data_IF_368074229379
#
_entry.id   IF_368074229379
#
_cell.length_a   1.000
_cell.length_b   1.000
_cell.length_c   1.000
_cell.angle_alpha   90.00
_cell.angle_beta   90.00
_cell.angle_gamma   90.00
#
_symmetry.space_group_name_H-M   'P 1'
#
loop_
_entity.id
_entity.type
_entity.pdbx_description
1 polymer ?
#
# COMPACT_ATOMS: atom_id res chain seq x y z
N UNK A 1 -16.98 4.89 20.79
CA UNK A 1 -16.68 3.57 20.39
C UNK A 1 -17.05 3.29 19.09
N UNK A 2 -15.62 2.47 18.30
CA UNK A 2 -15.55 2.38 17.23
C UNK A 2 -16.61 1.21 16.85
N UNK A 3 -17.37 0.70 16.14
CA UNK A 3 -17.76 -0.52 16.03
C UNK A 3 -17.54 -1.25 14.43
N UNK A 4 -16.96 -0.67 13.76
CA UNK A 4 -16.62 -0.71 12.47
C UNK A 4 -15.05 -2.00 12.20
N UNK A 5 -14.92 -2.85 11.66
CA UNK A 5 -13.65 -3.37 11.19
C UNK A 5 -12.70 -2.65 11.27
N UNK A 6 -11.54 -2.68 11.09
CA UNK A 6 -10.57 -1.85 10.97
C UNK A 6 -9.69 -2.60 10.01
N UNK A 7 -10.42 -3.30 9.48
CA UNK A 7 -9.83 -4.20 8.35
C UNK A 7 -9.68 -3.53 7.07
N UNK A 8 -8.46 -3.63 6.39
CA UNK A 8 -8.34 -3.28 4.55
C UNK A 8 -7.94 -4.41 4.36
N UNK A 9 -7.13 -5.70 4.53
CA UNK A 9 -6.74 -6.65 3.73
C UNK A 9 -7.55 -7.64 4.82
N UNK A 10 -7.89 -8.91 4.08
CA UNK A 10 -7.76 -10.62 4.91
C UNK A 10 -7.97 -11.34 3.72
N UNK A 11 -6.72 -11.88 2.97
CA UNK A 11 -6.72 -12.51 2.06
C UNK A 11 -5.30 -13.49 2.27
N UNK A 12 -5.93 -15.14 2.70
CA UNK A 12 -4.52 -16.03 2.34
C UNK A 12 -4.13 -15.90 1.24
N UNK A 13 -2.57 -16.32 0.81
CA UNK A 13 -2.12 -16.94 -0.56
C UNK A 13 -2.67 -17.55 -0.98
N UNK A 14 -3.53 -18.47 -0.86
CA UNK A 14 -4.11 -19.05 -1.66
C UNK A 14 -5.12 -18.56 -2.62
N UNK A 15 -5.95 -17.72 -1.81
CA UNK A 15 -7.07 -16.82 -2.42
C UNK A 15 -6.71 -15.62 -2.88
N UNK A 16 -5.46 -15.38 -3.07
CA UNK A 16 -4.80 -14.39 -4.03
C UNK A 16 -4.35 -14.54 -5.36
N UNK A 17 -4.99 -13.98 -6.26
CA UNK A 17 -4.86 -14.17 -7.62
C UNK A 17 -3.27 -12.77 -8.24
N UNK A 18 -4.07 -11.80 -7.81
CA UNK A 18 -2.36 -11.00 -8.20
C UNK A 18 -2.16 -9.68 -7.33
N UNK A 19 -1.32 -9.18 -7.12
CA UNK A 19 -1.28 -8.20 -5.93
C UNK A 19 -0.56 -7.10 -7.58
N UNK A 20 -1.16 -5.64 -7.48
CA UNK A 20 -0.53 -4.71 -8.21
C UNK A 20 -0.42 -3.83 -7.41
N UNK A 21 0.67 -2.94 -7.60
CA UNK A 21 1.70 -1.88 -6.95
C UNK A 21 2.29 -0.88 -7.47
N UNK A 22 1.59 0.08 -7.91
CA UNK A 22 2.02 1.42 -8.61
C UNK A 22 2.81 2.62 -7.60
N UNK A 23 3.90 2.53 -7.82
CA UNK A 23 4.49 4.18 -7.75
C UNK A 23 4.54 5.51 -8.48
N UNK A 24 3.54 6.17 -8.23
CA UNK A 24 3.48 7.89 -9.21
C UNK A 24 4.51 8.19 -9.52
N UNK A 25 5.25 8.67 -8.22
CA UNK A 25 6.83 9.08 -8.16
C UNK A 25 7.31 8.58 -8.77
N UNK A 26 7.72 7.11 -8.59
CA UNK A 26 8.98 6.33 -9.37
C UNK A 26 8.40 5.13 -9.96
N UNK A 27 7.71 5.13 -11.37
CA UNK A 27 6.94 4.32 -12.10
C UNK A 27 7.76 3.17 -12.55
N UNK A 28 8.86 3.33 -12.32
CA UNK A 28 9.84 1.84 -12.93
C UNK A 28 9.96 1.03 -11.93
N UNK A 29 9.48 1.91 -10.48
CA UNK A 29 9.08 0.64 -9.50
C UNK A 29 7.85 0.13 -9.37
N UNK A 30 6.96 0.64 -10.06
CA UNK A 30 5.83 -0.13 -10.06
C UNK A 30 5.71 -1.47 -11.21
N UNK A 31 4.95 -2.49 -10.24
CA UNK A 31 4.91 -3.44 -10.58
C UNK A 31 3.53 -4.42 -10.53
N UNK A 32 3.19 -5.77 -11.32
CA UNK A 32 2.00 -6.85 -11.10
C UNK A 32 3.21 -8.22 -10.73
N UNK A 33 1.91 -8.74 -9.26
CA UNK A 33 2.76 -10.08 -9.18
C UNK A 33 1.23 -11.20 -9.58
N UNK A 34 1.35 -11.99 -10.24
CA UNK A 34 0.22 -12.78 -10.53
C UNK A 34 0.94 -14.54 -9.72
N UNK A 35 0.03 -14.86 -9.33
CA UNK A 35 -0.25 -16.14 -8.16
C UNK A 35 -0.61 -17.00 -9.27
N UNK A 36 0.15 -17.55 -9.45
CA UNK A 36 0.16 -19.33 -10.81
C UNK A 36 -0.43 -20.27 -9.65
N UNK A 37 0.32 -20.66 -8.71
CA UNK A 37 -0.25 -21.69 -7.94
C UNK A 37 0.09 -22.33 -6.60
N UNK A 38 0.91 -20.76 -5.67
CA UNK A 38 1.12 -20.29 -4.56
C UNK A 38 2.33 -21.03 -4.65
N UNK A 39 2.85 -21.25 -5.49
CA UNK A 39 5.07 -21.92 -5.68
C UNK A 39 5.60 -20.88 -6.60
N UNK A 40 4.90 -20.95 -7.83
CA UNK A 40 5.35 -19.98 -8.77
C UNK A 40 4.32 -18.83 -8.79
N UNK A 41 5.22 -17.83 -9.26
CA UNK A 41 4.82 -16.16 -9.38
C UNK A 41 5.74 -15.58 -10.66
N UNK A 42 4.53 -15.25 -11.52
CA UNK A 42 4.96 -13.81 -12.45
C UNK A 42 5.31 -12.74 -11.89
N UNK A 43 6.23 -11.92 -12.26
CA UNK A 43 6.32 -10.36 -12.08
C UNK A 43 6.48 -9.88 -13.15
N UNK A 44 5.16 -8.99 -13.42
CA UNK A 44 5.24 -7.64 -14.97
C UNK A 44 5.93 -6.71 -14.27
N UNK A 45 6.70 -5.84 -14.87
CA UNK A 45 7.08 -4.58 -14.57
C UNK A 45 5.90 -3.44 -15.58
N UNK A 46 5.17 -2.78 -14.54
CA UNK A 46 4.05 -1.86 -15.18
C UNK A 46 4.64 -0.76 -15.67
N UNK A 47 6.12 -0.20 -15.97
CA UNK A 47 6.38 0.34 -16.39
C UNK A 47 7.30 0.15 -18.14
N UNK A 48 7.66 -1.15 -18.22
CA UNK A 48 7.91 -1.62 -19.48
C UNK A 48 6.71 -2.16 -20.00
N UNK A 49 5.98 -2.93 -19.30
CA UNK A 49 5.22 -4.02 -19.70
C UNK A 49 5.48 -5.58 -19.57
N UNK A 50 7.13 -5.60 -19.39
CA UNK A 50 7.59 -7.29 -19.31
C UNK A 50 7.46 -7.99 -18.21
N UNK A 51 7.95 -9.31 -18.65
CA UNK A 51 8.11 -9.84 -17.56
C UNK A 51 9.37 -9.63 -16.58
N UNK A 52 9.20 -9.84 -15.26
CA UNK A 52 10.68 -9.42 -15.01
C UNK A 52 11.54 -10.94 -14.42
N UNK A 53 12.24 -11.12 -14.78
CA UNK A 53 13.25 -12.55 -14.93
C UNK A 53 14.11 -12.41 -14.01
N UNK A 54 14.80 -13.35 -13.29
CA UNK A 54 15.09 -13.58 -12.35
C UNK A 54 14.96 -13.11 -10.66
N UNK A 55 13.53 -13.08 -10.69
CA UNK A 55 13.01 -12.68 -9.20
C UNK A 55 13.22 -13.66 -7.85
N UNK A 56 13.17 -13.52 -6.83
CA UNK A 56 13.43 -14.03 -5.77
C UNK A 56 11.83 -14.24 -5.51
N UNK A 57 11.64 -15.61 -5.45
CA UNK A 57 10.41 -16.44 -4.78
C UNK A 57 9.70 -16.01 -3.09
N UNK A 58 10.79 -16.25 -2.68
CA UNK A 58 10.64 -15.85 -1.21
C UNK A 58 10.34 -14.66 -0.94
N UNK A 59 10.97 -13.87 -1.42
CA UNK A 59 10.59 -12.20 -1.29
C UNK A 59 9.26 -11.92 -1.75
N UNK A 60 8.85 -12.42 -2.60
CA UNK A 60 7.13 -12.51 -3.20
C UNK A 60 5.79 -13.27 -2.00
N UNK A 61 7.00 -14.61 -1.61
CA UNK A 61 6.12 -15.67 -0.72
C UNK A 61 5.56 -14.76 0.39
N UNK A 62 6.80 -14.23 0.73
CA UNK A 62 7.25 -12.94 2.22
C UNK A 62 6.00 -12.20 2.30
N UNK A 63 5.83 -11.14 0.44
CA UNK A 63 5.13 -9.89 1.31
C UNK A 63 3.28 -10.42 0.92
N UNK A 64 3.37 -11.62 -0.15
CA UNK A 64 1.76 -12.19 -0.43
C UNK A 64 1.36 -12.57 0.82
N UNK A 65 2.15 -13.20 1.97
CA UNK A 65 1.47 -13.78 2.98
C UNK A 65 1.31 -12.59 4.09
N UNK A 66 1.74 -11.73 3.86
CA UNK A 66 1.86 -10.48 5.00
C UNK A 66 -0.27 -10.11 4.74
N UNK A 67 -0.53 -10.28 3.42
CA UNK A 67 -1.86 -9.90 2.79
C UNK A 67 -2.86 -10.82 4.64
N UNK A 68 -2.84 -11.89 5.30
CA UNK A 68 -3.56 -12.52 5.74
C UNK A 68 -4.40 -11.45 6.49
N UNK A 69 -3.76 -10.41 6.97
CA UNK A 69 -4.91 -9.44 8.31
C UNK A 69 -4.00 -8.39 8.07
N UNK A 70 -4.45 -7.19 7.55
CA UNK A 70 -3.89 -5.61 7.37
C UNK A 70 -4.76 -4.79 8.08
N UNK A 71 -4.88 -4.57 8.87
CA UNK A 71 -5.90 -3.11 9.25
C UNK A 71 -5.59 -1.75 9.34
N UNK A 72 -6.09 -0.82 9.52
CA UNK A 72 -5.90 0.33 9.72
C UNK A 72 -6.13 0.98 10.69
N UNK A 73 -5.27 1.97 11.69
CA UNK A 73 -5.22 2.54 13.00
C UNK A 73 -6.91 3.37 13.44
N UNK A 74 -7.20 4.20 12.78
CA UNK A 74 -8.21 4.77 12.98
C UNK A 74 -8.78 5.67 11.61
N UNK A 75 -10.07 5.75 11.65
CA UNK A 75 -10.70 6.48 10.98
C UNK A 75 -10.22 7.97 11.31
N UNK A 76 -10.33 8.82 10.07
CA UNK A 76 -9.70 10.14 10.07
C UNK A 76 -11.43 11.29 10.39
N UNK A 77 -11.55 11.76 11.47
CA UNK A 77 -12.93 12.37 11.47
C UNK A 77 -12.76 13.81 12.21
N UNK A 78 -11.62 14.27 12.09
CA UNK A 78 -11.33 15.72 12.30
C UNK A 78 -11.02 16.76 11.09
N UNK A 79 -10.93 16.09 10.00
CA UNK A 79 -11.03 17.01 8.66
C UNK A 79 -12.52 17.28 8.16
N UNK A 80 -12.52 18.40 7.65
CA UNK A 80 -14.13 18.60 6.92
C UNK A 80 -13.72 17.69 5.72
N UNK A 81 -15.52 17.10 4.67
CA UNK A 81 -15.05 16.98 3.57
C UNK A 81 -13.98 17.48 2.72
N UNK A 82 -13.52 18.63 2.41
CA UNK A 82 -12.97 19.67 1.61
C UNK A 82 -11.48 19.67 1.91
N UNK A 83 -11.12 18.97 3.51
CA UNK A 83 -10.01 18.90 3.52
C UNK A 83 -9.86 17.60 3.17
N UNK A 84 -10.62 16.80 3.16
CA UNK A 84 -10.02 15.57 2.78
C UNK A 84 -10.10 15.50 1.33
N UNK A 85 -10.66 15.95 0.63
CA UNK A 85 -10.88 15.67 -0.60
C UNK A 85 -9.38 16.54 -1.09
N UNK A 86 -9.03 17.49 -0.69
CA UNK A 86 -7.67 18.30 -0.41
C UNK A 86 -6.84 17.27 -0.83
N UNK A 87 -6.57 16.17 -0.11
CA UNK A 87 -5.47 15.17 0.47
C UNK A 87 -5.69 14.33 -0.44
N UNK A 88 -7.01 13.81 -1.01
CA UNK A 88 -7.04 12.62 -2.26
C UNK A 88 -6.84 13.00 -3.81
N UNK A 89 -7.02 14.47 -3.81
CA UNK A 89 -6.39 14.89 -5.05
C UNK A 89 -4.83 15.22 -5.14
N UNK A 90 -4.21 14.72 -4.29
CA UNK A 90 -2.65 14.84 -4.71
C UNK A 90 -2.42 13.85 -5.18
N UNK A 91 -1.14 13.67 -5.39
CA UNK A 91 -0.14 12.20 -5.90
C UNK A 91 -0.72 11.07 -4.99
N UNK A 92 -0.90 9.95 -5.09
CA UNK A 92 -0.64 9.00 -4.00
C UNK A 92 1.03 8.93 -3.67
N UNK A 93 1.48 8.44 -2.57
CA UNK A 93 2.24 7.88 -2.79
C UNK A 93 2.63 6.39 -3.21
N UNK A 94 2.01 5.62 -2.68
CA UNK A 94 1.97 3.91 -3.40
C UNK A 94 0.35 3.68 -3.82
N UNK A 95 0.06 3.39 -4.73
CA UNK A 95 -1.61 2.28 -5.03
C UNK A 95 -0.61 1.21 -4.81
N UNK A 96 -2.41 0.28 -4.00
CA UNK A 96 -2.49 -0.81 -4.50
C UNK A 96 -3.52 -1.57 -4.55
N UNK A 97 -3.24 -2.47 -4.99
CA UNK A 97 -4.81 -3.29 -5.60
C UNK A 97 -4.47 -4.92 -5.59
N UNK A 98 -5.36 -5.67 -4.88
CA UNK A 98 -5.66 -7.19 -4.36
C UNK A 98 -6.45 -7.32 -5.02
N UNK A 99 -6.28 -8.02 -6.01
CA UNK A 99 -7.15 -9.25 -6.70
C UNK A 99 -7.47 -10.60 -6.29
N UNK A 100 -8.55 -11.34 -5.65
CA UNK A 100 -8.66 -12.74 -5.49
C UNK A 100 -8.95 -13.17 -6.30
N UNK A 101 -8.65 -14.79 -5.86
CA UNK A 101 -9.20 -15.81 -7.00
C UNK A 101 -10.71 -16.02 -7.24
N UNK A 102 -11.49 -15.34 -6.24
CA UNK A 102 -12.62 -15.43 -6.11
C UNK A 102 -13.50 -14.05 -7.14
N UNK A 103 -12.86 -13.08 -7.76
CA UNK A 103 -13.17 -12.11 -8.33
C UNK A 103 -12.94 -10.79 -7.69
N UNK A 104 -12.77 -11.02 -5.84
CA UNK A 104 -12.95 -9.79 -5.21
C UNK A 104 -11.85 -8.81 -5.23
N UNK A 105 -12.35 -7.52 -5.71
CA UNK A 105 -10.73 -6.10 -5.71
C UNK A 105 -10.84 -5.45 -4.38
N UNK A 106 -9.78 -4.95 -4.01
CA UNK A 106 -9.47 -4.10 -2.89
C UNK A 106 -8.47 -3.25 -3.26
N UNK A 107 -8.57 -1.86 -3.67
CA UNK A 107 -7.80 -0.90 -4.34
C UNK A 107 -7.31 0.09 -2.91
N UNK A 108 -6.28 0.37 -2.65
CA UNK A 108 -5.65 1.61 -1.23
C UNK A 108 -4.66 2.22 -2.27
N UNK A 109 -5.12 3.51 -1.71
CA UNK A 109 -4.32 4.85 -2.53
C UNK A 109 -4.07 5.24 -0.89
N UNK A 110 -2.34 6.13 -1.19
CA UNK A 110 -1.56 6.33 0.29
C UNK A 110 -1.48 7.99 -0.38
N UNK A 111 -1.51 8.40 0.91
CA UNK A 111 -1.07 9.77 1.22
C UNK A 111 -0.15 9.84 2.38
N UNK A 112 0.93 10.82 2.10
CA UNK A 112 2.12 11.31 3.12
C UNK A 112 1.07 12.19 3.75
N UNK A 113 1.32 12.19 5.19
CA UNK A 113 0.60 12.85 5.91
C UNK A 113 1.98 13.96 6.63
N UNK A 114 1.71 14.96 6.56
CA UNK A 114 2.32 16.28 6.92
C UNK A 114 2.99 15.95 8.25
N UNK A 115 3.85 16.41 8.66
CA UNK A 115 4.37 16.17 10.52
C UNK A 115 3.63 16.86 11.11
N UNK A 116 3.36 16.95 12.31
CA UNK A 116 2.51 17.22 13.24
C UNK A 116 3.53 18.78 14.30
N UNK A 117 2.30 19.76 14.16
CA UNK A 117 3.56 20.86 14.28
C UNK A 117 4.36 20.68 16.28
N UNK A 118 5.40 21.16 15.50
CA UNK A 118 6.08 20.49 17.07
C UNK A 118 7.26 18.79 16.78
N UNK A 119 7.21 18.09 15.86
CA UNK A 119 8.24 17.41 15.42
C UNK A 119 9.43 17.91 15.07
N UNK A 120 10.29 18.06 15.96
CA UNK A 120 11.75 18.71 15.22
C UNK A 120 12.81 16.99 15.65
N UNK A 121 13.46 16.70 14.80
CA UNK A 121 14.81 16.05 15.28
C UNK A 121 15.70 16.99 15.40
N UNK A 122 16.56 16.10 16.71
CA UNK A 122 17.69 16.92 17.45
C UNK A 122 18.72 17.67 16.46
N UNK A 123 18.41 17.62 15.46
CA UNK A 123 19.41 18.40 14.60
C UNK A 123 19.08 19.87 13.84
N UNK A 124 17.45 20.35 13.88
CA UNK A 124 16.87 21.48 14.00
C UNK A 124 16.30 21.47 12.08
N UNK A 125 16.23 20.20 11.56
CA UNK A 125 15.29 20.47 10.47
C UNK A 125 14.17 19.84 10.57
N UNK A 126 13.03 20.84 10.19
CA UNK A 126 11.72 20.23 9.71
C UNK A 126 11.42 19.36 9.03
N UNK A 127 10.83 18.05 10.09
CA UNK A 127 10.16 17.06 8.83
C UNK A 127 9.02 17.13 8.31
N UNK A 128 9.11 17.24 6.83
CA UNK A 128 8.01 17.37 6.11
C UNK A 128 6.48 16.62 6.18
N UNK A 129 7.01 15.81 6.85
CA UNK A 129 6.13 14.59 6.76
C UNK A 129 5.84 13.63 8.12
N UNK A 130 5.12 13.38 8.75
CA UNK A 130 4.90 12.29 9.76
C UNK A 130 5.68 11.21 9.13
N UNK A 131 6.65 10.34 10.09
CA UNK A 131 7.17 8.71 10.21
C UNK A 131 6.69 7.96 9.94
N UNK A 132 5.84 7.98 11.15
CA UNK A 132 4.79 6.87 11.70
C UNK A 132 3.70 6.48 11.11
N UNK A 133 3.17 7.37 10.40
CA UNK A 133 1.73 7.66 9.79
C UNK A 133 1.22 8.32 8.38
N UNK A 134 0.55 7.52 7.64
CA UNK A 134 0.28 8.12 6.27
C UNK A 134 -1.62 8.32 6.33
N UNK A 135 -1.72 8.44 5.61
CA UNK A 135 -3.14 8.22 5.43
C UNK A 135 -3.60 7.04 4.15
N UNK A 136 -4.73 6.81 3.97
CA UNK A 136 -5.10 5.86 2.83
C UNK A 136 -6.53 5.87 2.56
N UNK A 137 -6.82 5.45 1.33
CA UNK A 137 -8.59 5.76 0.97
C UNK A 137 -8.73 4.23 0.37
N UNK A 138 -9.26 3.64 0.80
CA UNK A 138 -10.02 2.39 -0.08
C UNK A 138 -11.08 2.42 -1.00
N UNK A 139 -11.07 1.67 -2.47
CA UNK A 139 -11.87 1.14 -3.47
C UNK A 139 -12.75 2.77 -3.77
N UNK A 140 -12.22 4.19 -4.31
CA UNK A 140 -12.45 4.99 -4.67
C UNK A 140 -13.01 5.33 -3.67
N UNK A 141 -13.62 5.45 -2.01
CA UNK A 141 -14.22 6.09 -1.07
C UNK A 141 -13.45 7.45 -0.96
N UNK A 142 -14.07 8.36 0.01
CA UNK A 142 -13.54 9.38 0.34
C UNK A 142 -13.29 9.22 1.73
N UNK A 143 -13.70 8.47 2.33
CA UNK A 143 -12.95 8.11 4.06
C UNK A 143 -11.69 7.83 4.31
N UNK A 144 -10.92 9.52 4.67
CA UNK A 144 -9.55 8.79 4.83
C UNK A 144 -9.37 8.04 6.01
N UNK A 145 -8.43 7.07 5.83
CA UNK A 145 -7.98 5.94 7.50
C UNK A 145 -6.47 6.32 7.54
N UNK A 146 -6.31 6.51 8.69
CA UNK A 146 -5.12 6.63 9.18
C UNK A 146 -3.76 5.47 9.09
N UNK A 147 -2.93 5.06 8.85
CA UNK A 147 -2.58 3.51 8.63
C UNK A 147 -0.49 4.09 8.85
N UNK A 148 -0.42 2.97 9.40
CA UNK A 148 0.88 2.82 10.19
C UNK A 148 2.30 1.87 9.11
N UNK A 149 3.15 3.15 8.78
CA UNK A 149 4.71 2.85 7.85
C UNK A 149 4.77 1.66 8.36
N UNK A 150 5.06 1.22 9.77
CA UNK A 150 5.49 -0.10 10.16
C UNK A 150 4.52 -1.17 9.67
N UNK A 151 3.45 -0.84 9.43
CA UNK A 151 2.60 -2.13 8.99
C UNK A 151 2.84 -2.00 7.49
N UNK A 152 2.65 -1.05 6.91
CA UNK A 152 2.68 -1.19 5.21
C UNK A 152 3.79 -1.58 4.24
N UNK A 153 5.07 -0.73 4.97
CA UNK A 153 5.75 -1.31 4.47
C UNK A 153 6.34 -2.35 4.21
N UNK A 154 5.94 -3.61 4.93
CA UNK A 154 6.08 -5.19 4.70
C UNK A 154 5.34 -5.16 3.44
N UNK A 155 3.98 -4.71 2.67
CA UNK A 155 3.28 -4.86 1.46
C UNK A 155 3.60 -3.50 0.37
N UNK A 156 4.49 -2.84 0.93
CA UNK A 156 4.15 -1.96 -0.06
C UNK A 156 6.33 -1.87 -0.79
N UNK A 157 6.53 -3.24 -0.78
CA UNK A 157 8.37 -3.18 -1.18
C UNK A 157 8.10 -3.48 -3.08
N UNK A 158 9.19 -2.16 -3.09
CA UNK A 158 9.23 -1.99 -4.86
C UNK A 158 9.53 -2.83 -5.65
N UNK A 159 9.84 -2.85 -6.92
CA UNK A 159 9.77 -3.90 -7.71
C UNK A 159 11.52 -4.17 -7.23
N UNK A 160 12.61 -3.67 -7.11
CA UNK A 160 13.33 -4.11 -6.85
C UNK A 160 14.06 -4.97 -5.87
N UNK A 161 13.11 -4.65 -4.88
CA UNK A 161 13.49 -5.90 -4.18
C UNK A 161 13.15 -7.16 -4.16
N UNK A 162 12.26 -6.87 -5.41
CA UNK A 162 12.19 -8.76 -5.90
C UNK A 162 13.10 -9.12 -6.94
N UNK A 163 14.24 -8.91 -7.23
CA UNK A 163 15.36 -8.83 -8.15
C UNK A 163 16.66 -10.01 -6.85
N UNK A 164 17.12 -10.35 -7.49
CA UNK A 164 18.50 -11.40 -6.96
C UNK A 164 19.47 -10.47 -7.31
#
# INVERSE_FOLDING_TARGET
IDWREHIIFKKRLPQIASLQVEYPAEPEESYKITNINDRDFEVKSLFTGELVEDVNAERILNMLTSFEEINFEAFITHYSQAEQDSIIQQEPFYIMTLTGKDGSETRLRTYRRPALDGQTEFIGEEIPYDVDRMYAVMNDDTELLLIQYFVFDKISRKLSYFLN
#
